data_IF_822539097142
#
_entry.id   IF_822539097142
#
_cell.length_a   1.000
_cell.length_b   1.000
_cell.length_c   1.000
_cell.angle_alpha   90.00
_cell.angle_beta   90.00
_cell.angle_gamma   90.00
#
_symmetry.space_group_name_H-M   'P 1'
#
loop_
_entity.id
_entity.type
_entity.pdbx_description
1 polymer ?
#
# COMPACT_ATOMS: atom_id res chain seq x y z
N UNK A 1 -15.81 21.72 -36.39
CA UNK A 1 -16.10 21.28 -35.15
C UNK A 1 -14.96 21.56 -34.96
N UNK A 2 -14.58 22.63 -33.77
CA UNK A 2 -13.88 23.21 -33.24
C UNK A 2 -13.19 22.29 -32.11
N UNK A 3 -11.67 21.53 -32.21
CA UNK A 3 -11.03 20.99 -31.62
C UNK A 3 -11.00 21.76 -30.17
N UNK A 4 -11.63 21.49 -28.85
CA UNK A 4 -11.66 21.55 -27.77
C UNK A 4 -10.61 21.44 -27.10
N UNK A 5 -9.13 22.18 -26.84
CA UNK A 5 -8.45 21.83 -25.77
C UNK A 5 -8.46 22.08 -24.66
N UNK A 6 -9.14 21.08 -23.74
CA UNK A 6 -8.83 21.32 -22.64
C UNK A 6 -7.30 21.46 -21.63
N UNK A 7 -7.17 23.00 -21.75
CA UNK A 7 -6.00 23.45 -20.96
C UNK A 7 -6.03 22.60 -19.56
N UNK A 8 -5.00 20.96 -19.53
CA UNK A 8 -4.29 20.93 -17.96
C UNK A 8 -3.73 21.91 -17.19
N UNK A 9 -4.49 22.39 -16.78
CA UNK A 9 -3.93 24.05 -16.12
C UNK A 9 -4.17 23.59 -14.57
N UNK A 10 -2.94 24.22 -13.68
CA UNK A 10 -3.25 24.82 -12.00
C UNK A 10 -4.08 23.31 -11.44
N UNK A 11 -4.54 22.47 -11.69
CA UNK A 11 -4.55 21.22 -11.22
C UNK A 11 -4.10 20.63 -10.14
N UNK A 12 -2.30 19.98 -10.48
CA UNK A 12 -1.63 19.37 -10.90
C UNK A 12 -0.90 19.16 -9.11
N UNK A 13 -1.37 17.71 -9.16
CA UNK A 13 -1.09 17.38 -7.67
C UNK A 13 -0.11 16.69 -7.70
N UNK A 14 1.08 17.38 -6.92
CA UNK A 14 2.35 16.26 -6.98
C UNK A 14 2.83 15.94 -5.50
N UNK A 15 3.03 15.06 -5.17
CA UNK A 15 3.14 14.22 -4.06
C UNK A 15 4.40 14.21 -3.60
N UNK A 16 5.04 14.97 -2.75
CA UNK A 16 6.65 14.87 -2.25
C UNK A 16 6.83 15.29 -0.90
N UNK A 17 7.53 14.49 -0.20
CA UNK A 17 7.42 14.79 1.17
C UNK A 17 7.10 14.41 1.94
N UNK A 18 6.59 12.98 2.17
CA UNK A 18 5.45 12.32 3.39
C UNK A 18 5.95 13.46 4.68
N UNK A 19 4.51 13.18 4.91
CA UNK A 19 4.22 13.84 6.39
C UNK A 19 3.97 13.32 7.02
N UNK A 20 2.97 12.00 6.88
CA UNK A 20 2.76 11.11 7.50
C UNK A 20 2.14 9.60 7.14
N UNK A 21 2.40 8.60 8.10
CA UNK A 21 2.21 7.44 7.25
C UNK A 21 1.36 6.40 8.48
N UNK A 22 0.43 6.10 7.94
CA UNK A 22 -0.78 5.63 9.28
C UNK A 22 -1.22 4.05 8.42
N UNK A 23 -0.69 3.34 9.33
CA UNK A 23 -1.35 2.12 9.24
C UNK A 23 -2.41 1.25 10.00
N UNK A 24 -3.52 0.93 9.70
CA UNK A 24 -4.47 0.15 9.95
C UNK A 24 -4.47 -1.20 9.69
N UNK A 25 -4.35 -2.36 10.22
CA UNK A 25 -4.42 -3.75 10.40
C UNK A 25 -5.54 -4.28 10.12
N UNK A 26 -5.62 -5.55 9.16
CA UNK A 26 -6.96 -6.35 8.69
C UNK A 26 -7.26 -7.18 9.34
N UNK A 27 -7.84 -7.50 10.52
CA UNK A 27 -8.02 -8.58 11.60
C UNK A 27 -9.16 -9.44 11.13
N UNK A 28 -8.95 -10.59 10.97
CA UNK A 28 -9.11 -11.91 10.49
C UNK A 28 -10.38 -12.01 11.11
N UNK A 29 -11.78 -12.33 10.95
CA UNK A 29 -12.74 -13.10 11.61
C UNK A 29 -12.79 -14.18 11.38
N UNK A 30 -13.76 -14.89 12.70
CA UNK A 30 -13.75 -16.11 12.84
C UNK A 30 -14.40 -17.02 11.65
N UNK A 31 -15.15 -16.21 11.08
CA UNK A 31 -16.04 -17.08 9.86
C UNK A 31 -15.36 -16.55 8.40
N UNK A 32 -13.61 -16.24 8.73
CA UNK A 32 -12.79 -16.31 7.61
C UNK A 32 -12.17 -15.11 6.93
N UNK A 33 -13.24 -14.46 7.00
CA UNK A 33 -13.35 -12.19 6.16
C UNK A 33 -12.53 -12.08 7.74
N UNK A 34 -11.89 -10.58 6.59
CA UNK A 34 -11.25 -9.49 7.10
C UNK A 34 -11.76 -8.32 7.22
N UNK A 35 -11.82 -7.72 8.44
CA UNK A 35 -12.12 -6.09 8.38
C UNK A 35 -10.77 -5.18 9.02
N UNK A 36 -10.97 -4.18 8.84
CA UNK A 36 -9.97 -3.11 9.46
C UNK A 36 -10.33 -3.22 10.95
N UNK A 37 -9.42 -3.12 11.58
CA UNK A 37 -9.29 -2.91 13.10
C UNK A 37 -9.48 -1.32 13.07
N UNK A 38 -9.69 -1.30 14.56
CA UNK A 38 -9.90 -0.02 15.34
C UNK A 38 -8.29 0.92 15.02
N UNK A 39 -7.76 0.17 15.31
CA UNK A 39 -6.12 0.86 15.75
C UNK A 39 -5.05 1.01 14.52
N UNK A 40 -5.12 2.42 14.87
CA UNK A 40 -4.14 3.29 13.99
C UNK A 40 -2.52 3.45 14.43
N UNK A 41 -2.08 2.63 13.46
CA UNK A 41 -0.55 3.02 13.94
C UNK A 41 0.07 4.45 13.13
N UNK A 42 0.90 5.43 13.85
CA UNK A 42 1.48 6.41 13.02
C UNK A 42 2.84 5.67 12.81
N UNK A 43 3.63 5.65 11.86
CA UNK A 43 4.94 5.26 11.35
C UNK A 43 5.95 6.55 11.13
N UNK A 44 6.48 7.15 12.80
CA UNK A 44 7.57 8.64 12.93
C UNK A 44 8.75 8.07 12.01
N UNK A 45 9.43 7.36 12.30
CA UNK A 45 10.62 7.02 11.85
C UNK A 45 10.69 6.07 10.92
N UNK A 46 10.51 6.93 9.41
CA UNK A 46 10.71 6.14 8.37
C UNK A 46 11.64 7.20 7.55
N UNK A 47 12.62 6.09 6.92
CA UNK A 47 13.75 6.93 6.18
C UNK A 47 13.26 7.56 5.28
N UNK A 48 14.20 8.33 5.05
CA UNK A 48 13.73 9.77 3.82
C UNK A 48 13.94 8.67 2.44
N UNK A 49 13.52 9.41 1.61
CA UNK A 49 13.02 8.68 0.07
C UNK A 49 12.86 7.29 0.08
N UNK A 50 12.20 6.27 0.87
CA UNK A 50 12.41 5.21 0.72
C UNK A 50 10.99 4.96 0.63
N UNK A 51 9.90 5.60 0.83
CA UNK A 51 8.31 5.19 0.70
C UNK A 51 8.10 5.15 -0.86
N UNK A 52 7.83 4.35 -1.54
CA UNK A 52 7.38 4.43 -3.14
C UNK A 52 5.90 3.48 -3.01
N UNK A 53 5.37 3.81 -3.86
CA UNK A 53 4.11 2.71 -4.76
C UNK A 53 4.38 2.74 -6.09
N UNK A 54 4.17 1.72 -6.18
CA UNK A 54 4.88 1.87 -7.78
C UNK A 54 3.96 0.31 -8.22
N UNK A 55 3.13 0.60 -9.89
CA UNK A 55 2.67 -0.24 -10.58
C UNK A 55 3.19 -1.03 -11.49
N UNK A 56 3.43 -2.21 -11.61
CA UNK A 56 3.45 -2.91 -12.71
C UNK A 56 3.51 -2.99 -13.84
N UNK A 57 4.17 -2.92 -14.75
CA UNK A 57 2.86 -2.74 -16.40
C UNK A 57 2.25 -3.97 -16.65
N UNK A 58 0.99 -3.20 -17.65
CA UNK A 58 0.09 -4.44 -17.54
C UNK A 58 0.48 -5.42 -18.48
N UNK A 59 0.29 -6.90 -18.30
CA UNK A 59 0.04 -8.28 -19.20
C UNK A 59 -0.63 -7.90 -20.01
N UNK A 60 -0.36 -7.82 -21.16
CA UNK A 60 -1.34 -8.24 -22.29
C UNK A 60 -1.13 -9.59 -23.06
N UNK A 61 -2.60 -10.61 -22.71
CA UNK A 61 -2.22 -11.65 -23.57
C UNK A 61 -3.31 -11.91 -24.71
N UNK A 62 -2.73 -11.92 -26.24
CA UNK A 62 -3.32 -11.96 -27.47
C UNK A 62 -2.98 -13.47 -27.85
N UNK A 63 -4.24 -13.68 -28.11
CA UNK A 63 -4.56 -14.89 -28.99
C UNK A 63 -4.21 -14.14 -30.99
N UNK A 64 -3.26 -14.69 -31.52
CA UNK A 64 -2.93 -14.49 -33.31
C UNK A 64 -3.58 -14.71 -34.06
N UNK A 65 -4.45 -14.22 -34.76
CA UNK A 65 -5.06 -14.62 -36.26
C UNK A 65 -3.83 -15.23 -36.82
N UNK A 66 -3.87 -16.74 -37.59
CA UNK A 66 -3.44 -16.87 -38.58
C UNK A 66 -3.18 -16.34 -40.01
N UNK A 67 -4.64 -15.59 -39.86
CA UNK A 67 -4.49 -15.16 -41.38
C UNK A 67 -4.97 -13.34 -41.22
N UNK A 68 -4.59 -13.13 -40.40
CA UNK A 68 -4.47 -11.53 -40.12
C UNK A 68 -3.76 -10.65 -39.00
N UNK A 69 -3.23 -9.68 -38.99
CA UNK A 69 -2.47 -9.19 -38.83
C UNK A 69 -3.45 -8.06 -37.07
N UNK A 70 -4.51 -8.52 -37.21
CA UNK A 70 -5.48 -8.04 -35.99
C UNK A 70 -5.37 -9.39 -34.76
N UNK A 71 -5.14 -9.08 -33.75
CA UNK A 71 -5.23 -10.71 -33.03
C UNK A 71 -6.90 -11.11 -32.62
N UNK A 72 -6.95 -11.95 -32.51
CA UNK A 72 -8.33 -12.69 -32.74
C UNK A 72 -8.84 -12.58 -30.90
N UNK A 73 -8.08 -12.30 -29.84
CA UNK A 73 -8.70 -11.79 -28.82
C UNK A 73 -7.30 -11.46 -27.79
N UNK A 74 -7.64 -10.24 -27.38
CA UNK A 74 -6.69 -9.33 -26.83
C UNK A 74 -7.47 -9.25 -25.19
N UNK A 75 -6.44 -9.89 -24.10
CA UNK A 75 -6.98 -9.61 -22.76
C UNK A 75 -5.88 -9.11 -22.01
N UNK A 76 -6.10 -8.08 -21.77
CA UNK A 76 -5.03 -6.73 -20.76
C UNK A 76 -5.45 -7.17 -19.23
N UNK A 77 -4.71 -7.65 -18.49
CA UNK A 77 -4.64 -7.87 -17.00
C UNK A 77 -3.64 -6.87 -16.66
N UNK A 78 -4.76 -5.64 -15.61
CA UNK A 78 -3.61 -4.62 -14.70
C UNK A 78 -2.40 -5.31 -14.20
N UNK A 79 -1.21 -4.34 -13.83
CA UNK A 79 -0.63 -4.44 -12.84
C UNK A 79 -0.59 -4.68 -12.08
N UNK A 80 0.26 -4.79 -11.07
CA UNK A 80 -0.22 -4.98 -9.29
C UNK A 80 0.32 -3.88 -9.17
N UNK A 81 0.30 -3.41 -8.15
CA UNK A 81 0.65 -2.10 -7.26
C UNK A 81 1.25 -2.70 -5.90
N UNK A 82 2.73 -1.96 -5.73
CA UNK A 82 3.56 -2.58 -4.94
C UNK A 82 3.87 -1.58 -4.17
N UNK A 83 3.93 -1.39 -2.82
CA UNK A 83 4.26 -0.82 -1.81
C UNK A 83 5.46 -1.19 -1.32
N UNK A 84 6.61 -0.09 -1.04
CA UNK A 84 7.80 -0.33 -0.11
C UNK A 84 8.07 0.71 0.84
N UNK A 85 8.66 0.55 1.23
CA UNK A 85 8.88 1.85 2.49
C UNK A 85 9.96 0.98 3.50
N UNK A 86 11.20 2.00 4.26
CA UNK A 86 12.01 1.31 4.84
C UNK A 86 11.79 2.26 6.70
N UNK A 87 11.60 1.93 7.67
CA UNK A 87 11.72 2.28 9.01
C UNK A 87 13.10 1.84 9.77
N UNK A 88 12.97 2.92 10.69
CA UNK A 88 14.36 2.17 12.13
C UNK A 88 13.71 2.23 13.09
N UNK A 89 12.41 1.79 13.24
CA UNK A 89 11.36 1.97 14.44
C UNK A 89 11.23 0.32 14.78
N UNK A 90 11.87 -0.28 15.60
CA UNK A 90 11.34 -1.41 16.14
C UNK A 90 10.05 -1.54 17.37
N UNK A 91 9.27 -0.79 17.51
CA UNK A 91 8.06 -0.82 18.60
C UNK A 91 7.91 -1.68 18.51
N UNK A 92 7.15 -2.44 19.57
CA UNK A 92 6.13 -3.61 19.66
C UNK A 92 5.34 -3.85 19.15
N UNK A 93 4.27 -3.01 18.81
CA UNK A 93 3.53 -2.56 17.62
C UNK A 93 3.85 -2.42 16.49
N UNK A 94 4.87 -2.20 16.06
CA UNK A 94 5.39 -1.65 14.80
C UNK A 94 5.50 -3.32 14.31
N UNK A 95 6.52 -4.15 15.16
CA UNK A 95 6.54 -5.52 15.08
C UNK A 95 5.57 -6.32 15.22
N UNK A 96 4.37 -6.26 15.62
CA UNK A 96 2.87 -7.21 15.57
C UNK A 96 2.36 -6.72 14.30
N UNK A 97 2.44 -5.20 13.97
CA UNK A 97 1.29 -5.10 12.66
C UNK A 97 1.82 -5.59 11.22
N UNK A 98 3.34 -4.56 11.24
CA UNK A 98 4.04 -4.55 10.34
C UNK A 98 4.77 -5.92 9.54
N UNK A 99 4.96 -6.92 10.97
CA UNK A 99 5.82 -8.15 10.52
C UNK A 99 5.32 -9.19 11.11
N UNK A 100 4.00 -9.15 11.89
CA UNK A 100 3.45 -10.40 12.49
C UNK A 100 3.88 -11.43 13.12
N UNK A 101 5.00 -10.38 14.05
CA UNK A 101 5.61 -10.68 15.51
C UNK A 101 4.59 -10.44 16.25
N UNK A 102 4.48 -11.96 17.27
CA UNK A 102 3.44 -12.28 18.31
C UNK A 102 3.72 -11.91 19.83
N UNK A 103 2.97 -11.28 20.96
CA UNK A 103 3.58 -11.25 22.41
C UNK A 103 2.87 -12.27 22.87
N UNK A 104 3.55 -12.64 23.99
CA UNK A 104 3.08 -13.73 24.43
C UNK A 104 4.11 -13.82 25.99
N UNK A 105 3.35 -13.67 27.02
CA UNK A 105 3.92 -14.01 28.52
C UNK A 105 4.73 -12.72 28.55
N UNK A 106 5.31 -11.61 27.97
CA UNK A 106 6.06 -10.76 28.04
C UNK A 106 7.77 -11.02 27.13
N UNK A 107 6.99 -12.18 26.22
CA UNK A 107 7.63 -12.23 24.81
C UNK A 107 7.47 -12.01 23.84
N UNK A 108 8.21 -10.66 23.04
CA UNK A 108 7.46 -10.99 21.36
C UNK A 108 8.61 -11.94 20.37
N UNK A 109 7.81 -12.88 20.11
CA UNK A 109 8.45 -13.44 19.09
C UNK A 109 8.05 -13.28 17.90
N UNK A 110 9.34 -13.58 16.51
CA UNK A 110 9.39 -13.82 15.11
C UNK A 110 8.34 -15.09 15.10
N UNK A 111 7.50 -14.50 13.82
CA UNK A 111 6.60 -15.80 13.39
C UNK A 111 7.44 -17.12 12.55
N UNK A 112 7.32 -18.21 13.33
CA UNK A 112 8.07 -19.69 12.63
C UNK A 112 7.54 -19.55 11.83
N UNK A 113 5.96 -19.39 11.02
CA UNK A 113 5.29 -19.88 10.19
C UNK A 113 4.53 -18.74 9.18
N UNK A 114 4.34 -18.93 8.12
CA UNK A 114 4.05 -18.36 7.55
C UNK A 114 2.41 -17.55 7.51
N UNK A 115 2.18 -16.30 8.05
CA UNK A 115 1.03 -16.02 7.92
C UNK A 115 0.20 -14.64 7.14
N UNK A 116 -0.70 -14.62 6.46
CA UNK A 116 -1.02 -13.92 5.84
C UNK A 116 -1.74 -12.78 6.46
N UNK A 117 -0.70 -11.60 6.35
CA UNK A 117 -0.82 -9.80 7.09
C UNK A 117 -1.04 -9.39 6.38
N UNK A 118 -3.06 -8.31 6.45
CA UNK A 118 -3.16 -7.33 5.70
C UNK A 118 -3.34 -6.23 6.23
N UNK A 119 -2.85 -4.94 5.95
CA UNK A 119 -3.46 -3.84 6.59
C UNK A 119 -3.62 -2.12 5.33
N UNK A 120 -4.42 -1.54 5.80
CA UNK A 120 -4.86 -0.29 5.39
C UNK A 120 -3.32 0.54 4.99
N UNK A 121 -3.03 0.99 4.01
CA UNK A 121 -1.96 2.24 4.44
C UNK A 121 -2.27 3.90 3.85
N UNK A 122 -1.89 4.57 4.67
CA UNK A 122 -2.62 6.15 4.27
C UNK A 122 -1.06 6.77 4.19
N UNK A 123 -1.30 7.89 3.11
CA UNK A 123 0.07 8.37 3.10
C UNK A 123 -0.68 9.62 2.97
N UNK A 124 -0.08 10.67 3.68
CA UNK A 124 0.38 12.23 3.63
C UNK A 124 1.26 12.77 3.19
N UNK A 125 1.24 13.93 2.67
CA UNK A 125 2.48 14.53 1.52
C UNK A 125 2.85 15.85 2.49
N UNK A 126 3.47 16.11 2.30
CA UNK A 126 4.01 18.09 2.32
C UNK A 126 3.07 18.63 1.30
N UNK A 127 3.61 19.14 0.20
CA UNK A 127 3.16 19.24 -1.14
C UNK A 127 1.70 19.54 -1.37
N UNK A 128 0.57 19.04 -0.87
CA UNK A 128 -0.69 18.53 -0.78
C UNK A 128 -1.20 18.32 0.35
N UNK A 129 -2.91 19.01 0.65
CA UNK A 129 -3.60 18.18 1.52
C UNK A 129 -3.73 17.31 1.09
N UNK A 130 -4.05 16.62 -0.06
CA UNK A 130 -4.57 15.37 -0.04
C UNK A 130 -3.85 14.50 0.02
N UNK A 131 -4.72 12.48 0.38
CA UNK A 131 -3.80 11.53 1.04
C UNK A 131 -4.30 10.52 -0.21
N UNK A 132 -3.15 9.83 0.01
CA UNK A 132 -2.96 8.14 -1.02
C UNK A 132 -3.56 7.38 -0.37
N UNK A 133 -4.53 6.42 -0.46
CA UNK A 133 -4.84 5.37 0.71
C UNK A 133 -4.79 4.08 -0.56
N UNK A 134 -3.90 2.86 0.19
CA UNK A 134 -3.94 1.95 -0.53
C UNK A 134 -4.95 1.02 0.69
N UNK A 135 -5.68 0.55 0.88
CA UNK A 135 -7.12 0.08 1.29
C UNK A 135 -6.68 -1.39 1.77
N UNK A 136 -6.20 -2.24 0.97
CA UNK A 136 -5.92 -3.41 1.55
C UNK A 136 -4.81 -3.73 0.77
N UNK A 137 -3.87 -3.48 1.79
CA UNK A 137 -1.81 -4.67 1.70
C UNK A 137 -1.84 -5.29 2.05
N UNK A 138 -1.07 -6.66 1.28
CA UNK A 138 -0.88 -8.08 2.05
C UNK A 138 0.57 -7.37 1.71
N UNK A 139 0.81 -7.95 3.60
CA UNK A 139 2.13 -7.46 3.95
C UNK A 139 3.44 -8.57 3.77
N UNK A 140 4.40 -8.25 3.27
CA UNK A 140 5.36 -9.28 3.31
C UNK A 140 6.28 -8.45 3.44
N UNK A 141 6.69 -7.85 4.66
CA UNK A 141 7.69 -7.10 5.47
C UNK A 141 9.14 -8.47 6.08
N UNK A 142 10.17 -7.62 6.10
CA UNK A 142 11.21 -8.06 6.64
C UNK A 142 12.00 -7.36 7.37
N UNK A 143 12.16 -7.94 8.88
CA UNK A 143 13.19 -7.15 9.80
C UNK A 143 14.49 -7.58 9.65
N UNK A 144 15.24 -6.62 9.42
CA UNK A 144 16.91 -6.59 9.36
C UNK A 144 17.70 -6.21 10.58
N UNK A 145 17.81 -6.90 11.47
CA UNK A 145 18.88 -6.54 13.08
C UNK A 145 20.25 -6.68 12.22
N UNK A 146 20.92 -4.91 12.47
CA UNK A 146 21.98 -4.92 11.99
C UNK A 146 22.85 -4.64 13.40
N UNK A 147 24.17 -5.32 13.64
CA UNK A 147 24.85 -5.15 14.27
C UNK A 147 26.06 -4.24 14.69
N UNK A 148 26.20 -3.78 13.68
CA UNK A 148 27.51 -2.65 12.99
C UNK A 148 27.55 -1.38 13.68
N UNK A 149 28.84 -0.75 14.24
CA UNK A 149 29.18 0.70 15.02
C UNK A 149 28.10 2.07 13.74
N UNK A 150 28.24 1.37 12.64
CA UNK A 150 27.66 2.48 11.71
C UNK A 150 26.50 2.28 10.68
N UNK A 151 25.76 1.70 11.51
CA UNK A 151 24.64 1.02 10.58
C UNK A 151 23.13 0.40 11.72
N UNK A 152 22.28 1.11 11.32
CA UNK A 152 21.15 0.74 12.05
C UNK A 152 20.15 -0.39 11.72
N UNK A 153 19.75 -1.19 12.79
CA UNK A 153 18.25 -1.94 12.70
C UNK A 153 17.34 -1.57 11.50
N UNK A 154 17.06 -1.94 10.57
CA UNK A 154 16.10 -1.20 9.45
C UNK A 154 15.17 -1.96 9.35
N UNK A 155 13.76 -2.04 9.25
CA UNK A 155 12.52 -3.10 9.33
C UNK A 155 12.22 -2.64 7.07
N UNK A 156 12.52 -3.13 6.69
CA UNK A 156 11.64 -3.43 5.15
C UNK A 156 10.31 -3.77 5.03
N UNK A 157 9.87 -2.69 4.58
CA UNK A 157 8.13 -2.72 4.69
C UNK A 157 7.76 -3.15 3.37
N UNK A 158 7.44 -4.22 2.92
CA UNK A 158 7.27 -4.24 1.18
C UNK A 158 5.56 -4.96 1.58
N UNK A 159 4.46 -4.84 0.44
CA UNK A 159 3.40 -5.36 0.54
C UNK A 159 3.10 -4.82 -1.29
N UNK A 160 1.60 -5.75 -1.28
CA UNK A 160 0.92 -5.74 -2.80
C UNK A 160 -0.21 -4.90 -2.30
N UNK A 161 -0.74 -4.35 -3.21
CA UNK A 161 -2.00 -3.78 -2.99
C UNK A 161 -3.23 -4.51 -3.54
N UNK A 162 -3.77 -4.94 -3.04
CA UNK A 162 -5.08 -5.51 -3.41
C UNK A 162 -6.74 -4.97 -3.50
N UNK A 163 -7.25 -4.74 -4.63
CA UNK A 163 -8.45 -4.26 -4.22
C UNK A 163 -9.69 -4.56 -3.31
N UNK A 164 -10.58 -3.47 -2.65
CA UNK A 164 -11.42 -3.66 -1.83
C UNK A 164 -12.84 -2.37 -2.11
N UNK A 165 -13.76 -2.91 -1.66
CA UNK A 165 -14.66 -1.95 -1.62
C UNK A 165 -14.72 -0.69 -0.67
N UNK A 166 -14.24 0.71 -1.75
CA UNK A 166 -13.95 1.63 -0.86
C UNK A 166 -16.00 2.78 -0.86
N UNK A 167 -15.95 2.76 0.24
CA UNK A 167 -17.44 3.73 0.07
C UNK A 167 -17.29 5.43 -0.31
N UNK A 168 -17.56 5.90 -0.92
CA UNK A 168 -17.41 7.56 -1.39
C UNK A 168 -18.46 7.83 -0.45
N UNK A 169 -18.66 9.57 -0.23
CA UNK A 169 -19.03 10.28 0.23
C UNK A 169 -20.40 10.89 -0.07
N UNK A 170 -20.92 9.66 -1.35
CA UNK A 170 -22.21 9.97 -2.01
C UNK A 170 -22.86 8.24 -1.69
N UNK A 171 -21.96 7.57 -1.27
CA UNK A 171 -22.61 5.76 -0.63
C UNK A 171 -22.42 5.11 -2.07
N UNK A 172 -22.46 5.17 -2.50
CA UNK A 172 -21.51 4.33 -3.70
C UNK A 172 -20.69 3.92 -3.59
N UNK A 173 -20.19 2.86 -3.36
CA UNK A 173 -19.26 1.86 -2.88
C UNK A 173 -17.96 1.79 -4.76
N UNK A 174 -17.26 1.86 -4.62
CA UNK A 174 -16.03 1.50 -5.63
C UNK A 174 -15.07 0.71 -5.09
N UNK A 175 -14.89 -0.32 -6.03
CA UNK A 175 -13.60 -1.13 -6.22
C UNK A 175 -12.37 -0.67 -6.60
N UNK A 176 -11.36 -0.72 -5.76
CA UNK A 176 -10.28 -0.05 -5.81
C UNK A 176 -8.64 -0.84 -5.10
N UNK A 177 -7.59 -0.84 -5.13
CA UNK A 177 -6.45 -0.62 -4.94
C UNK A 177 -5.84 0.06 -4.13
N UNK A 178 -6.14 1.27 -4.86
CA UNK A 178 -5.57 2.70 -4.47
C UNK A 178 -6.34 3.84 -5.07
N UNK A 179 -7.13 4.71 -3.83
CA UNK A 179 -7.55 5.80 -4.05
C UNK A 179 -7.21 7.47 -3.61
N UNK A 180 -7.33 8.47 -3.77
CA UNK A 180 -6.96 9.03 -3.75
C UNK A 180 -8.22 10.56 -2.95
N UNK A 181 -8.52 11.08 -1.74
CA UNK A 181 -9.51 11.48 -1.09
C UNK A 181 -8.47 13.01 -0.65
N UNK A 182 -8.91 13.91 -0.95
CA UNK A 182 -8.76 15.74 -0.04
C UNK A 182 -8.96 15.02 1.20
N UNK A 183 -7.82 15.63 1.37
CA UNK A 183 -7.46 15.61 3.02
C UNK A 183 -8.26 16.32 3.87
N UNK A 184 -8.84 16.06 4.66
CA UNK A 184 -9.68 16.87 6.12
C UNK A 184 -9.04 17.27 6.58
N UNK A 185 -9.37 18.99 6.56
CA UNK A 185 -8.63 19.75 7.67
C UNK A 185 -9.18 19.63 9.02
#
# INVERSE_FOLDING_TARGET
MAKVTKVLDSGRTVFTNLKYMYVTPWMKQEDGSYELGSDIYDLVNIVGDSTNVEQAENEVNEIEHEFSSEPLYEAVTLGTKTFTTECVDYQNDVLKVLFGWKEEGGILAAPSDYEELYCAIELGFNSTDKVVVLPKVKMNSRAVLASMKTDVSRGNITGTAYSAWVKGGSGNAIKTDMFIIAGGA
#
